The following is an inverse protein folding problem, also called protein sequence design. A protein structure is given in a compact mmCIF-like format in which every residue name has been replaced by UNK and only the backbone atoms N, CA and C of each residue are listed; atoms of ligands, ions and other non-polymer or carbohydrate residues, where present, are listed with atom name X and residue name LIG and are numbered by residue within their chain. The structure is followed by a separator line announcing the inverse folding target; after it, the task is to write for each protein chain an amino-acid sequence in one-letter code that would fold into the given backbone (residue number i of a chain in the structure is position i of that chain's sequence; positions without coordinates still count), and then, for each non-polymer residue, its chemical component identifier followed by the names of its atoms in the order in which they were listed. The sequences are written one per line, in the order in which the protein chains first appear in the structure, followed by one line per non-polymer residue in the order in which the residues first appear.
data_IF_546963277715
#
_entry.id   IF_546963277715
#
_cell.length_a   1.000
_cell.length_b   1.000
_cell.length_c   1.000
_cell.angle_alpha   90.00
_cell.angle_beta   90.00
_cell.angle_gamma   90.00
#
_symmetry.space_group_name_H-M   'P 1'
#
loop_
_entity.id
_entity.type
_entity.pdbx_description
1 polymer ?
#
# COMPACT_ATOMS: atom_id res chain seq x y z
N UNK A 1 -17.37 -8.14 -17.60
CA UNK A 1 -16.17 -7.88 -16.83
C UNK A 1 -15.46 -9.61 -17.15
N UNK A 2 -14.28 -9.77 -17.43
CA UNK A 2 -13.37 -10.87 -17.40
C UNK A 2 -13.04 -10.73 -15.70
N UNK A 3 -13.10 -11.83 -14.70
CA UNK A 3 -12.29 -11.74 -13.85
C UNK A 3 -11.70 -12.42 -14.48
N UNK A 4 -10.07 -11.83 -14.48
CA UNK A 4 -8.77 -12.51 -14.62
C UNK A 4 -8.78 -13.22 -13.43
N UNK A 5 -8.62 -14.65 -13.47
CA UNK A 5 -8.68 -15.77 -12.28
C UNK A 5 -7.35 -15.10 -12.17
N UNK A 6 -7.25 -14.29 -10.84
CA UNK A 6 -5.85 -14.42 -10.31
C UNK A 6 -4.96 -15.48 -9.63
N UNK A 7 -4.63 -16.34 -10.58
CA UNK A 7 -3.76 -17.50 -10.15
C UNK A 7 -2.86 -17.28 -8.91
N UNK A 8 -3.05 -18.13 -7.83
CA UNK A 8 -2.92 -17.96 -6.62
C UNK A 8 -1.44 -18.29 -6.43
N UNK A 9 -0.31 -16.70 -6.93
CA UNK A 9 0.77 -17.07 -6.40
C UNK A 9 0.96 -16.08 -5.66
N UNK A 10 2.25 -16.74 -5.30
CA UNK A 10 3.04 -15.97 -3.65
C UNK A 10 3.33 -14.29 -4.24
N UNK A 11 3.41 -14.05 -5.83
CA UNK A 11 3.70 -12.68 -6.23
C UNK A 11 2.19 -12.01 -6.00
N UNK A 12 1.34 -13.06 -6.44
CA UNK A 12 -0.17 -12.31 -6.98
C UNK A 12 -0.68 -11.86 -5.47
N UNK A 13 -0.38 -12.27 -4.10
CA UNK A 13 -0.83 -12.68 -3.21
C UNK A 13 -0.12 -11.11 -2.34
N UNK A 14 1.05 -10.84 -2.76
CA UNK A 14 1.88 -10.10 -1.84
C UNK A 14 1.78 -8.79 -2.85
N UNK A 15 1.53 -8.68 -4.46
CA UNK A 15 0.62 -7.52 -4.60
C UNK A 15 -0.54 -7.35 -4.12
N UNK A 16 -1.61 -8.03 -3.98
CA UNK A 16 -2.80 -8.11 -3.55
C UNK A 16 -2.87 -7.13 -2.08
N UNK A 17 -1.91 -7.35 -1.05
CA UNK A 17 -1.72 -6.93 -0.25
C UNK A 17 -1.38 -5.28 0.12
N UNK A 18 -0.99 -5.25 -0.77
CA UNK A 18 -0.04 -3.89 -1.21
C UNK A 18 -1.26 -3.11 -2.12
N UNK A 19 -1.81 -3.87 -2.93
CA UNK A 19 -2.61 -2.64 -3.88
C UNK A 19 -4.60 -2.93 -3.25
N UNK A 20 -4.62 -3.59 -2.25
CA UNK A 20 -6.02 -3.10 -1.85
C UNK A 20 -6.39 -2.43 -0.52
N UNK A 21 -5.16 -1.32 0.01
CA UNK A 21 -5.13 -0.07 0.58
C UNK A 21 -5.43 0.83 -0.43
N UNK A 22 -5.12 2.27 0.20
CA UNK A 22 -5.94 3.59 -0.57
C UNK A 22 -5.24 3.64 -1.83
N UNK A 23 -5.57 3.71 -2.36
CA UNK A 23 -4.60 4.33 -4.00
C UNK A 23 -3.62 5.36 -4.05
N UNK A 24 -3.25 4.95 -3.33
CA UNK A 24 -2.26 6.49 -3.16
C UNK A 24 -0.61 5.72 -3.47
N UNK A 25 0.07 6.00 -4.09
CA UNK A 25 1.76 5.40 -4.47
C UNK A 25 2.14 5.32 -2.98
N UNK A 26 2.57 6.23 -2.27
CA UNK A 26 3.43 6.69 -0.87
C UNK A 26 3.09 5.27 -0.18
N UNK A 27 1.29 5.45 0.16
CA UNK A 27 0.84 4.48 0.80
C UNK A 27 1.81 2.87 0.79
N UNK A 28 1.26 2.96 -0.76
CA UNK A 28 1.57 1.46 -1.41
C UNK A 28 3.15 1.64 -0.70
N UNK A 29 3.75 1.83 -0.99
CA UNK A 29 5.34 1.93 -1.49
C UNK A 29 5.82 1.91 0.16
N UNK A 30 5.25 2.51 0.92
CA UNK A 30 5.74 2.47 3.04
C UNK A 30 5.17 1.48 3.20
N UNK A 31 4.03 0.61 2.63
CA UNK A 31 3.57 -0.79 3.36
C UNK A 31 4.30 -1.67 2.87
N UNK A 32 4.68 -1.56 1.88
CA UNK A 32 5.30 -2.79 1.09
C UNK A 32 6.49 -3.32 1.80
N UNK A 33 7.17 -1.82 1.91
CA UNK A 33 8.64 -1.33 2.92
C UNK A 33 8.79 -2.52 3.96
N UNK A 34 7.67 -1.28 4.57
CA UNK A 34 7.26 -2.35 6.35
C UNK A 34 7.02 -2.91 6.21
N UNK A 35 5.76 -4.17 5.84
CA UNK A 35 6.05 -5.52 5.94
C UNK A 35 7.22 -5.97 5.24
N UNK A 36 7.71 -6.09 4.70
CA UNK A 36 9.32 -6.28 4.29
C UNK A 36 10.32 -6.40 5.55
N UNK A 37 10.04 -5.55 6.19
CA UNK A 37 11.32 -5.31 7.40
C UNK A 37 11.27 -5.62 8.55
N UNK A 38 9.53 -6.21 8.72
CA UNK A 38 8.94 -7.29 9.89
C UNK A 38 9.87 -8.16 9.81
N UNK A 39 10.36 -8.89 10.56
CA UNK A 39 10.85 -9.68 11.22
C UNK A 39 10.16 -10.70 11.58
N UNK A 40 9.80 -11.99 10.81
CA UNK A 40 8.77 -13.35 11.58
C UNK A 40 9.35 -13.73 12.17
N UNK A 41 8.99 -13.91 13.70
CA UNK A 41 9.58 -15.21 14.50
C UNK A 41 8.86 -16.32 14.56
N UNK A 42 8.58 -16.88 13.74
CA UNK A 42 7.30 -18.04 13.64
C UNK A 42 5.42 -17.67 13.26
N UNK A 43 5.34 -16.43 13.77
CA UNK A 43 4.16 -15.69 13.59
C UNK A 43 3.76 -15.31 12.30
N UNK A 44 2.52 -15.60 11.84
CA UNK A 44 1.86 -15.09 10.77
C UNK A 44 1.23 -13.54 11.03
N UNK A 45 0.51 -13.79 12.43
CA UNK A 45 0.31 -12.35 13.10
C UNK A 45 1.05 -10.98 12.81
N UNK A 46 0.81 -9.76 12.49
CA UNK A 46 1.29 -8.79 12.45
C UNK A 46 0.49 -8.01 13.04
N UNK A 47 0.56 -7.20 14.40
CA UNK A 47 0.12 -6.28 14.53
C UNK A 47 0.17 -4.72 14.35
N UNK A 48 -1.20 -4.00 14.50
CA UNK A 48 -0.81 -3.00 14.03
C UNK A 48 0.44 -1.83 14.62
N UNK A 49 0.37 -2.42 15.88
CA UNK A 49 1.42 -1.73 16.91
C UNK A 49 2.71 -2.11 16.27
N UNK A 50 3.02 -3.20 15.50
CA UNK A 50 4.52 -3.72 15.24
C UNK A 50 5.04 -2.67 13.72
N UNK A 51 3.26 -2.51 12.99
CA UNK A 51 3.76 -2.12 11.85
C UNK A 51 3.59 -0.85 11.55
N UNK A 52 2.91 0.21 12.98
CA UNK A 52 2.70 1.55 12.81
C UNK A 52 3.92 2.26 12.53
N UNK A 53 5.32 1.56 13.42
CA UNK A 53 6.87 2.52 13.60
C UNK A 53 7.42 2.26 12.14
N UNK A 54 7.68 0.93 11.40
CA UNK A 54 8.38 1.38 10.24
C UNK A 54 7.68 1.63 9.22
N UNK A 55 6.49 1.43 8.96
CA UNK A 55 5.53 2.29 7.94
C UNK A 55 5.69 3.74 8.35
N UNK A 56 5.47 4.39 9.61
CA UNK A 56 5.85 6.20 9.23
C UNK A 56 7.04 6.44 8.74
N UNK A 57 8.07 5.39 9.58
CA UNK A 57 9.75 5.74 9.02
C UNK A 57 9.49 5.47 7.40
N UNK A 58 9.18 4.64 6.81
CA UNK A 58 8.93 4.50 5.18
C UNK A 58 8.71 5.89 4.62
N UNK A 59 7.19 5.92 5.11
CA UNK A 59 6.52 7.06 4.84
C UNK A 59 7.21 8.49 4.79
N UNK A 60 7.71 8.57 6.29
CA UNK A 60 8.35 10.14 6.48
C UNK A 60 9.79 10.08 5.37
N UNK A 61 10.49 9.21 5.48
CA UNK A 61 11.47 9.16 3.93
C UNK A 61 11.42 9.07 2.81
N UNK A 62 10.12 8.86 1.95
CA UNK A 62 10.06 8.69 1.02
C UNK A 62 9.23 10.38 0.81
N UNK A 63 8.39 11.27 2.01
CA UNK A 63 8.39 12.86 1.76
C UNK A 63 9.60 13.54 2.07
N UNK A 64 10.71 12.59 2.28
CA UNK A 64 12.12 13.29 2.02
C UNK A 64 12.56 14.19 0.61
N UNK A 65 11.93 13.09 -0.28
CA UNK A 65 12.58 13.05 -1.70
C UNK A 65 11.57 13.38 -2.29
N UNK A 66 10.58 12.97 -2.18
CA UNK A 66 9.12 13.12 -3.20
C UNK A 66 8.09 14.08 -2.50
N UNK A 67 7.59 15.16 -3.08
CA UNK A 67 6.90 15.99 -2.69
C UNK A 67 5.33 14.94 -2.11
N UNK A 68 4.36 15.20 -1.33
CA UNK A 68 3.53 14.84 -0.60
C UNK A 68 2.44 14.26 -2.07
N UNK A 69 2.42 13.04 -2.34
CA UNK A 69 1.23 12.82 -3.69
C UNK A 69 0.04 13.34 -3.21
N UNK A 70 0.05 14.33 -4.28
CA UNK A 70 -1.71 14.67 -4.42
C UNK A 70 -2.44 13.19 -4.96
N UNK A 71 -3.55 13.05 -3.85
CA UNK A 71 -4.68 12.40 -4.25
C UNK A 71 -5.61 12.90 -4.94
N UNK A 72 -6.13 12.59 -6.49
CA UNK A 72 -7.14 13.12 -6.74
C UNK A 72 -8.83 13.17 -5.91
N UNK A 73 -9.14 13.94 -5.72
CA UNK A 73 -10.60 13.51 -5.23
C UNK A 73 -11.18 13.48 -6.21
N UNK A 74 -12.11 11.94 -6.53
CA UNK A 74 -12.94 11.85 -7.76
C UNK A 74 -13.86 13.17 -8.57
N UNK A 75 -13.10 13.83 -9.62
CA UNK A 75 -13.52 14.82 -10.14
C UNK A 75 -15.26 14.06 -9.82
N UNK A 76 -16.31 14.63 -9.26
CA UNK A 76 -17.87 14.80 -9.99
C UNK A 76 -17.72 14.95 -11.68
N UNK A 77 -18.18 14.33 -12.15
CA UNK A 77 -18.74 14.71 -13.79
C UNK A 77 -19.89 15.77 -13.50
N UNK A 78 -19.04 17.13 -13.69
CA UNK A 78 -19.95 18.19 -13.94
C UNK A 78 -20.58 17.78 -14.93
N UNK A 79 -21.63 17.17 -15.31
CA UNK A 79 -22.97 17.64 -16.43
C UNK A 79 -22.63 19.05 -17.06
N UNK A 80 -21.59 19.35 -18.60
CA UNK A 80 -22.50 20.22 -18.74
C UNK A 80 -22.17 20.12 -20.13
N UNK A 81 -23.33 19.89 -20.91
CA UNK A 81 -24.15 20.79 -22.15
C UNK A 81 -23.96 19.43 -23.57
#
# INVERSE_FOLDING_TARGET
MRFYQIEPTLENYWRGIILFGKNVASYKFALAHALYDIRRDGSDLIRLEELAVPFSQHLCRHLEHAPKQITSPKKPVSQRL
#
